data_IF_083403800426
#
_entry.id   IF_083403800426
#
_cell.length_a   1.000
_cell.length_b   1.000
_cell.length_c   1.000
_cell.angle_alpha   90.00
_cell.angle_beta   90.00
_cell.angle_gamma   90.00
#
_symmetry.space_group_name_H-M   'P 1'
#
loop_
_entity.id
_entity.type
_entity.pdbx_description
1 polymer ?
#
# COMPACT_ATOMS: atom_id res chain seq x y z
N UNK A 1 -0.74 -28.77 6.11
CA UNK A 1 -1.47 -29.46 4.91
C UNK A 1 -2.04 -27.83 3.96
N UNK A 2 -1.49 -27.25 3.29
CA UNK A 2 -2.04 -25.78 2.96
C UNK A 2 -3.14 -25.85 1.95
N UNK A 3 -4.35 -25.53 2.63
CA UNK A 3 -5.85 -25.11 2.14
C UNK A 3 -5.52 -23.62 1.92
N UNK A 4 -4.50 -23.53 0.68
CA UNK A 4 -5.25 -22.14 0.32
C UNK A 4 -6.72 -22.10 0.19
N UNK A 5 -7.71 -20.93 0.85
CA UNK A 5 -8.25 -21.42 0.47
C UNK A 5 -8.34 -20.05 -0.58
N UNK A 6 -8.82 -20.94 -1.68
CA UNK A 6 -9.20 -19.81 -3.16
C UNK A 6 -9.80 -18.39 -2.88
N UNK A 7 -10.81 -18.89 -1.99
CA UNK A 7 -11.18 -17.34 -1.59
C UNK A 7 -10.81 -16.63 -0.84
N UNK A 8 -9.78 -16.36 -0.44
CA UNK A 8 -9.44 -15.68 0.35
C UNK A 8 -8.10 -14.67 -0.68
N UNK A 9 -7.32 -15.55 -1.45
CA UNK A 9 -6.51 -15.03 -2.35
C UNK A 9 -7.34 -14.26 -3.46
N UNK A 10 -8.73 -14.72 -3.88
CA UNK A 10 -9.51 -13.84 -5.00
C UNK A 10 -10.15 -12.68 -4.08
N UNK A 11 -10.52 -12.90 -2.96
CA UNK A 11 -10.99 -11.45 -2.17
C UNK A 11 -9.74 -10.65 -2.07
N UNK A 12 -8.58 -11.02 -1.90
CA UNK A 12 -7.51 -10.18 -1.62
C UNK A 12 -7.03 -9.43 -2.93
N UNK A 13 -7.18 -10.24 -4.20
CA UNK A 13 -6.43 -9.64 -5.60
C UNK A 13 -7.75 -8.74 -5.61
N UNK A 14 -9.40 -9.24 -5.72
CA UNK A 14 -10.30 -8.46 -6.03
C UNK A 14 -9.83 -6.81 -5.70
N UNK A 15 -9.37 -7.11 -4.41
CA UNK A 15 -9.32 -5.37 -3.87
C UNK A 15 -8.19 -5.00 -4.38
N UNK A 16 -7.13 -5.36 -4.63
CA UNK A 16 -5.80 -5.21 -4.65
C UNK A 16 -5.99 -4.20 -6.19
N UNK A 17 -6.63 -5.23 -7.54
CA UNK A 17 -7.00 -4.83 -8.20
C UNK A 17 -7.71 -3.97 -8.52
N UNK A 18 -9.02 -3.55 -7.85
CA UNK A 18 -9.69 -2.11 -7.86
C UNK A 18 -9.16 -1.06 -6.99
N UNK A 19 -8.11 -1.30 -6.10
CA UNK A 19 -7.50 0.08 -5.96
C UNK A 19 -6.60 0.72 -6.41
N UNK A 20 -6.08 -0.65 -7.66
CA UNK A 20 -4.98 0.36 -8.64
C UNK A 20 -5.74 1.13 -9.44
N UNK A 21 -7.19 0.51 -9.96
CA UNK A 21 -8.24 0.96 -11.21
C UNK A 21 -8.03 2.09 -10.66
N UNK A 22 -9.06 2.16 -9.43
CA UNK A 22 -9.28 3.54 -8.65
C UNK A 22 -7.99 4.41 -8.62
N UNK A 23 -6.99 4.39 -7.60
CA UNK A 23 -5.82 5.10 -7.47
C UNK A 23 -5.54 5.71 -9.48
N UNK A 24 -5.27 4.93 -10.12
CA UNK A 24 -4.48 5.53 -11.36
C UNK A 24 -5.87 5.89 -12.27
N UNK A 25 -6.76 5.88 -11.91
CA UNK A 25 -8.43 6.62 -12.55
C UNK A 25 -7.87 8.28 -12.12
N UNK A 26 -8.14 7.87 -10.94
CA UNK A 26 -8.24 9.06 -9.73
C UNK A 26 -6.58 9.90 -10.24
N UNK A 27 -5.56 9.68 -10.59
CA UNK A 27 -4.50 10.48 -10.96
C UNK A 27 -4.36 10.53 -12.35
N UNK A 28 -5.61 9.96 -13.26
CA UNK A 28 -4.79 10.72 -14.33
C UNK A 28 -6.93 11.78 -14.59
N UNK A 29 -7.32 11.96 -13.83
CA UNK A 29 -8.55 13.01 -13.62
C UNK A 29 -7.98 14.22 -12.98
N UNK A 30 -7.12 14.35 -12.19
CA UNK A 30 -6.73 14.64 -11.29
C UNK A 30 -5.88 16.37 -12.06
N UNK A 31 -6.32 17.35 -12.01
CA UNK A 31 -5.53 18.85 -12.49
C UNK A 31 -4.80 18.98 -11.76
N UNK A 32 -3.97 18.49 -10.60
CA UNK A 32 -3.17 19.60 -10.11
C UNK A 32 -2.51 18.35 -9.46
N UNK A 33 -1.66 17.50 -10.29
CA UNK A 33 -0.53 17.00 -9.85
C UNK A 33 1.17 17.42 -9.18
N UNK A 34 1.52 16.33 -8.39
CA UNK A 34 2.81 16.83 -7.86
C UNK A 34 3.52 15.39 -8.51
N UNK A 35 4.87 15.53 -8.83
CA UNK A 35 5.61 13.69 -8.86
C UNK A 35 6.26 14.24 -7.77
N UNK A 36 5.87 13.23 -7.04
CA UNK A 36 7.02 12.85 -5.83
C UNK A 36 8.41 11.29 -6.27
N UNK A 37 9.57 12.21 -5.94
CA UNK A 37 10.67 11.06 -6.51
C UNK A 37 10.65 10.89 -4.89
N UNK A 38 10.09 10.57 -3.76
CA UNK A 38 10.89 10.11 -3.01
C UNK A 38 10.28 9.00 -2.58
N UNK A 39 10.62 8.26 -1.31
CA UNK A 39 9.35 7.21 -0.13
C UNK A 39 8.87 8.37 -0.03
N UNK A 40 7.64 8.00 0.56
CA UNK A 40 5.92 8.66 1.05
C UNK A 40 6.47 9.95 1.70
N UNK A 41 6.01 10.47 1.34
CA UNK A 41 5.68 12.02 1.53
C UNK A 41 7.00 12.79 1.37
N UNK A 42 8.00 12.10 0.25
CA UNK A 42 9.17 12.92 -0.33
C UNK A 42 10.40 12.77 0.36
N UNK A 43 10.43 11.72 1.53
CA UNK A 43 11.51 11.21 2.22
C UNK A 43 12.19 10.31 1.18
N UNK A 44 13.84 10.79 1.92
CA UNK A 44 14.94 10.22 0.98
C UNK A 44 15.22 10.61 -0.57
N UNK A 45 13.94 11.42 -1.26
CA UNK A 45 14.15 11.88 -2.52
C UNK A 45 15.79 12.55 -2.89
N UNK A 46 16.56 13.08 -1.98
CA UNK A 46 17.93 13.53 -2.72
C UNK A 46 18.99 12.33 -2.43
N UNK A 47 18.79 10.97 -1.90
CA UNK A 47 19.53 10.16 -1.21
C UNK A 47 19.13 8.77 -1.92
N UNK A 48 18.31 8.77 -2.37
CA UNK A 48 17.83 7.52 -3.04
C UNK A 48 17.18 7.96 -4.87
N UNK A 49 17.55 6.88 -5.48
CA UNK A 49 17.13 6.87 -7.28
C UNK A 49 16.04 6.63 -6.83
N UNK A 50 15.15 6.58 -8.10
CA UNK A 50 14.22 5.85 -8.75
C UNK A 50 14.19 4.14 -8.90
N UNK A 51 15.24 4.15 -9.92
CA UNK A 51 15.36 2.36 -9.40
C UNK A 51 15.68 1.79 -8.13
N UNK A 52 16.39 2.37 -7.26
CA UNK A 52 16.29 1.55 -5.79
C UNK A 52 15.50 1.94 -5.04
N UNK A 53 14.63 2.84 -5.43
CA UNK A 53 13.18 3.12 -4.79
C UNK A 53 12.19 1.95 -5.30
N UNK A 54 12.51 1.73 -6.47
CA UNK A 54 11.35 -0.21 -6.66
C UNK A 54 11.93 -1.01 -6.34
N UNK A 55 13.50 -0.97 -6.36
CA UNK A 55 13.62 -2.41 -6.07
C UNK A 55 13.61 -2.25 -4.72
N UNK A 56 13.60 -1.76 -3.73
CA UNK A 56 13.54 -1.60 -2.47
C UNK A 56 11.91 -2.28 -1.95
N UNK A 57 10.76 -1.40 -3.15
CA UNK A 57 9.31 -1.90 -3.07
C UNK A 57 9.04 -3.23 -3.35
N UNK A 58 10.30 -3.41 -4.46
CA UNK A 58 9.79 -5.05 -4.52
C UNK A 58 10.06 -6.05 -3.59
N UNK A 59 11.53 -5.99 -3.26
CA UNK A 59 11.72 -6.73 -2.00
C UNK A 59 11.06 -6.25 -0.46
N UNK A 60 10.53 -5.43 -0.14
CA UNK A 60 9.42 -5.35 0.88
C UNK A 60 8.10 -6.05 0.65
N UNK A 61 7.65 -6.00 -0.72
CA UNK A 61 6.73 -6.88 -1.18
C UNK A 61 7.10 -8.13 -0.97
N UNK A 62 8.11 -9.06 -1.08
CA UNK A 62 8.22 -10.11 -1.73
C UNK A 62 8.46 -10.56 -0.04
N UNK A 63 9.22 -9.66 0.57
CA UNK A 63 9.95 -10.00 2.05
C UNK A 63 8.33 -10.55 2.38
N UNK A 64 7.46 -9.24 2.49
CA UNK A 64 5.75 -9.74 2.98
C UNK A 64 5.49 -10.48 2.24
N UNK A 65 5.12 -10.85 1.30
CA UNK A 65 4.52 -12.20 0.64
C UNK A 65 5.40 -13.40 0.99
N UNK A 66 6.45 -13.73 1.92
CA UNK A 66 7.24 -14.72 2.05
C UNK A 66 7.00 -14.92 3.77
N UNK A 67 7.17 -14.09 4.61
CA UNK A 67 7.27 -14.04 5.76
C UNK A 67 5.91 -13.76 6.63
N UNK A 68 5.23 -13.05 6.35
CA UNK A 68 3.75 -12.27 6.45
C UNK A 68 2.31 -13.24 5.54
N UNK A 69 2.74 -14.50 5.73
CA UNK A 69 1.88 -15.30 4.14
C UNK A 69 0.67 -15.40 5.15
N UNK A 70 0.99 -15.92 6.42
CA UNK A 70 -0.18 -15.92 7.49
C UNK A 70 -1.05 -15.22 7.54
N UNK A 71 -0.59 -13.91 8.12
CA UNK A 71 -0.89 -13.01 8.25
C UNK A 71 -1.99 -12.40 7.06
N UNK A 72 -1.53 -12.61 5.42
CA UNK A 72 -2.22 -12.23 4.73
C UNK A 72 -3.46 -12.93 4.45
N UNK A 73 -3.48 -14.59 4.87
CA UNK A 73 -4.37 -15.00 5.33
C UNK A 73 -5.66 -14.87 6.27
N UNK A 74 -5.40 -14.48 7.10
CA UNK A 74 -6.39 -13.84 8.14
C UNK A 74 -6.73 -12.64 7.74
N UNK A 75 -6.16 -11.79 7.06
CA UNK A 75 -6.80 -10.68 7.17
C UNK A 75 -6.80 -10.39 5.10
N UNK A 76 -7.42 -10.46 4.31
CA UNK A 76 -7.15 -10.69 3.27
C UNK A 76 -8.20 -9.41 2.27
N UNK A 77 -8.72 -8.42 3.23
CA UNK A 77 -9.16 -7.29 2.89
C UNK A 77 -7.88 -6.44 3.08
N UNK A 78 -7.27 -6.27 4.04
CA UNK A 78 -5.93 -5.35 4.39
C UNK A 78 -5.02 -6.34 4.11
N UNK A 79 -4.61 -6.87 3.28
CA UNK A 79 -3.67 -7.41 2.79
C UNK A 79 -3.86 -7.03 1.25
N UNK A 80 -5.84 -6.90 0.63
CA UNK A 80 -5.48 -6.44 -0.58
C UNK A 80 -5.64 -4.88 -0.91
N UNK A 81 -5.91 -4.07 0.11
CA UNK A 81 -5.69 -2.73 0.36
C UNK A 81 -4.38 -2.47 0.53
N UNK A 82 -3.30 -3.02 1.17
CA UNK A 82 -1.78 -2.53 1.33
C UNK A 82 -1.00 -3.22 -0.33
N UNK A 83 -1.43 -4.28 -0.77
CA UNK A 83 -1.23 -4.66 -2.07
C UNK A 83 -1.25 -3.81 -3.34
N UNK A 84 -2.37 -3.46 -2.89
CA UNK A 84 -3.09 -2.78 -4.24
C UNK A 84 -2.50 -1.28 -4.52
N UNK A 85 -2.50 -0.60 -2.77
CA UNK A 85 -1.86 0.89 -2.85
C UNK A 85 -0.32 0.93 -3.07
N UNK A 86 0.17 -0.24 -2.93
CA UNK A 86 1.82 -0.25 -3.20
C UNK A 86 2.20 -0.74 -4.60
N UNK A 87 1.43 -1.54 -5.20
CA UNK A 87 1.25 -1.74 -6.62
C UNK A 87 1.70 -0.74 -7.70
N UNK A 88 -0.15 0.32 -6.88
CA UNK A 88 -0.31 1.40 -7.88
C UNK A 88 0.52 2.54 -7.83
N UNK A 89 1.45 2.89 -6.63
CA UNK A 89 2.66 3.54 -6.52
C UNK A 89 3.93 3.04 -7.00
N UNK A 90 3.77 1.70 -7.03
CA UNK A 90 5.47 1.18 -7.90
C UNK A 90 4.77 1.36 -9.43
N UNK A 91 3.48 1.39 -10.15
CA UNK A 91 3.10 1.62 -10.98
C UNK A 91 3.46 2.83 -11.59
N UNK A 92 3.38 3.80 -10.71
CA UNK A 92 3.38 5.08 -11.13
C UNK A 92 4.97 5.54 -11.12
N UNK A 93 6.32 5.00 -9.95
CA UNK A 93 7.67 4.91 -10.54
C UNK A 93 8.08 4.40 -11.56
N UNK A 94 7.35 2.98 -11.90
CA UNK A 94 8.16 2.60 -13.32
C UNK A 94 7.98 3.35 -14.40
N UNK A 95 6.84 4.11 -14.41
CA UNK A 95 5.94 4.35 -15.91
C UNK A 95 6.89 6.04 -16.06
N UNK A 96 6.86 6.97 -14.84
CA UNK A 96 6.66 8.68 -14.56
C UNK A 96 7.72 8.69 -13.87
N UNK A 97 8.55 7.99 -13.08
CA UNK A 97 9.67 8.17 -12.28
C UNK A 97 9.39 8.92 -11.16
N UNK A 98 8.11 8.81 -10.80
CA UNK A 98 7.84 9.11 -9.43
C UNK A 98 6.35 9.30 -9.28
N UNK A 99 5.78 9.14 -8.29
CA UNK A 99 4.62 9.53 -7.76
C UNK A 99 3.27 10.37 -8.10
N UNK A 100 2.54 10.00 -8.36
CA UNK A 100 1.69 11.25 -9.09
C UNK A 100 0.58 11.64 -7.79
N UNK A 101 0.70 12.40 -6.89
CA UNK A 101 0.53 12.65 -6.04
C UNK A 101 -0.54 14.55 -6.00
N UNK A 102 -1.90 14.20 -5.96
CA UNK A 102 -3.07 14.92 -5.92
C UNK A 102 -3.78 15.52 -4.87
N UNK A 103 -3.72 14.72 -4.02
CA UNK A 103 -4.59 15.06 -2.98
C UNK A 103 -4.03 16.18 -1.72
N UNK A 104 -4.01 17.20 -1.89
CA UNK A 104 -3.89 18.03 -1.12
C UNK A 104 -3.95 17.74 0.28
N UNK A 105 -3.09 17.79 1.38
CA UNK A 105 -3.61 17.47 2.81
C UNK A 105 -3.02 18.80 3.87
N UNK A 106 -3.82 19.93 4.07
CA UNK A 106 -3.53 21.50 3.95
C UNK A 106 -3.03 21.44 5.37
N UNK A 107 -3.24 20.73 6.71
CA UNK A 107 -2.97 21.25 7.98
C UNK A 107 -1.64 20.60 7.79
N UNK A 108 -0.82 19.16 7.32
CA UNK A 108 0.53 18.92 7.01
C UNK A 108 1.59 19.53 6.02
N UNK A 109 0.76 20.31 5.10
CA UNK A 109 1.33 20.94 4.04
C UNK A 109 2.26 19.65 2.99
N UNK A 110 1.18 18.50 3.16
CA UNK A 110 1.67 17.15 2.32
C UNK A 110 0.67 16.72 1.57
N UNK A 111 0.92 16.65 0.10
CA UNK A 111 0.24 15.93 -0.85
C UNK A 111 0.60 14.44 -0.76
N UNK A 112 -0.78 13.68 -1.27
CA UNK A 112 -0.92 12.11 -1.60
C UNK A 112 -1.75 11.54 -2.10
N UNK A 113 -1.96 10.49 -2.62
CA UNK A 113 -3.07 10.13 -3.47
C UNK A 113 -3.84 8.90 -2.69
N UNK A 114 -5.14 8.04 -3.60
CA UNK A 114 -5.49 7.14 -3.17
C UNK A 114 -5.07 6.07 -2.40
N UNK A 115 -3.85 5.39 -3.68
CA UNK A 115 -3.01 4.46 -2.80
C UNK A 115 -2.46 4.48 -1.56
N UNK A 116 -1.88 5.78 -1.09
CA UNK A 116 -1.61 6.44 0.16
C UNK A 116 -2.42 6.03 1.33
N UNK A 117 -3.50 6.30 1.03
CA UNK A 117 -5.17 5.72 1.89
C UNK A 117 -5.50 4.50 1.81
N UNK A 118 -5.06 3.96 1.13
CA UNK A 118 -5.35 2.20 1.01
C UNK A 118 -4.13 1.76 2.06
N UNK A 119 -3.13 1.87 1.77
CA UNK A 119 -1.94 1.65 2.53
C UNK A 119 -2.18 1.77 4.50
N UNK A 120 -2.30 2.99 4.29
CA UNK A 120 -2.77 4.10 5.90
C UNK A 120 -3.69 3.29 5.98
N UNK A 121 -4.98 2.49 5.89
CA UNK A 121 -5.93 2.06 6.14
C UNK A 121 -5.92 0.22 6.18
N UNK A 122 -5.46 0.30 5.50
CA UNK A 122 -4.80 -1.06 5.68
C UNK A 122 -3.76 -1.42 7.02
N UNK A 123 -2.82 -0.65 7.25
CA UNK A 123 -2.10 -0.67 8.66
C UNK A 123 -2.92 -0.40 9.39
N UNK A 124 -3.76 0.82 9.64
CA UNK A 124 -4.80 0.51 10.97
C UNK A 124 -5.12 -0.36 10.74
N UNK A 125 -5.96 -0.98 10.36
CA UNK A 125 -6.84 -2.29 10.76
C UNK A 125 -6.04 -3.29 11.14
N UNK A 126 -4.83 -3.64 10.66
CA UNK A 126 -3.89 -4.29 11.18
C UNK A 126 -3.34 -4.02 12.38
N UNK A 127 -3.22 -3.21 12.62
CA UNK A 127 -2.53 -2.06 14.43
C UNK A 127 -3.84 -2.48 15.41
N UNK A 128 -5.45 -2.13 15.23
CA UNK A 128 -6.46 -2.44 15.62
C UNK A 128 -6.40 -3.74 16.46
N UNK A 129 -6.26 -4.96 15.04
CA UNK A 129 -6.78 -5.96 15.29
C UNK A 129 -5.43 -7.05 15.71
N UNK A 130 -4.49 -6.43 15.77
CA UNK A 130 -3.47 -7.15 16.42
C UNK A 130 -3.87 -6.82 18.18
N UNK A 131 -3.50 -5.41 18.26
CA UNK A 131 -4.00 -5.09 19.60
C UNK A 131 -5.28 -5.45 20.51
N UNK A 132 -6.42 -5.89 19.71
CA UNK A 132 -7.32 -6.46 20.34
C UNK A 132 -6.64 -7.76 20.91
N UNK A 133 -6.36 -8.66 19.91
CA UNK A 133 -6.10 -9.70 20.07
C UNK A 133 -5.09 -10.08 21.18
N UNK A 134 -4.34 -8.70 21.38
CA UNK A 134 -3.06 -8.99 22.80
C UNK A 134 -3.89 -9.14 23.93
N UNK A 135 -4.68 -7.58 24.01
CA UNK A 135 -5.81 -7.56 25.24
C UNK A 135 -6.49 -8.72 25.71
N UNK A 136 -7.18 -9.24 24.56
CA UNK A 136 -8.01 -10.52 24.73
C UNK A 136 -7.15 -11.81 25.34
N UNK A 137 -5.92 -12.02 25.64
CA UNK A 137 -4.94 -13.03 25.24
C UNK A 137 -4.04 -12.67 27.30
N UNK A 138 -4.68 -11.09 27.60
CA UNK A 138 -3.92 -11.05 28.88
C UNK A 138 -5.06 -11.58 30.01
N UNK A 139 -6.31 -11.46 29.74
CA UNK A 139 -7.54 -11.89 30.35
C UNK A 139 -7.77 -13.46 30.79
N UNK A 140 -7.25 -14.22 29.56
CA UNK A 140 -7.70 -15.66 30.23
C UNK A 140 -6.02 -16.71 30.77
#
# INVERSE_FOLDING_TARGET
MVLKSKSVVLRASLIASGIVVLDQISKLQASNVTSNPGVGLGLAAQYISQPMVVVLTLFILFALWFFARDWWQRFPYAAGLFCGGALSNMLDRVFFGGVRDWLEVPVFGLRNNFADWAIFLSLIWILRTTLVRAAQKETT
#
